data_IF_975870983296
#
_entry.id   IF_975870983296
#
_cell.length_a   1.000
_cell.length_b   1.000
_cell.length_c   1.000
_cell.angle_alpha   90.00
_cell.angle_beta   90.00
_cell.angle_gamma   90.00
#
_symmetry.space_group_name_H-M   'P 1'
#
loop_
_entity.id
_entity.type
_entity.pdbx_description
1 polymer ?
#
# COMPACT_ATOMS: atom_id res chain seq x y z
N UNK A 1 -28.66 -2.70 3.43
CA UNK A 1 -27.93 -2.92 4.17
C UNK A 1 -27.15 -3.08 4.49
N UNK A 2 -26.14 -4.07 3.33
CA UNK A 2 -25.51 -5.18 3.69
C UNK A 2 -24.56 -5.08 2.60
N UNK A 3 -23.75 -5.00 2.55
CA UNK A 3 -21.96 -4.28 1.42
C UNK A 3 -20.97 -4.16 1.64
N UNK A 4 -20.37 -3.49 2.72
CA UNK A 4 -19.61 -2.85 3.01
C UNK A 4 -18.20 -3.47 3.80
N UNK A 5 -18.93 -4.76 4.17
CA UNK A 5 -17.89 -6.37 4.79
C UNK A 5 -17.17 -7.26 3.79
N UNK A 6 -18.16 -7.24 2.82
CA UNK A 6 -17.71 -8.26 1.61
C UNK A 6 -16.62 -7.52 0.98
N UNK A 7 -16.35 -6.14 0.46
CA UNK A 7 -15.19 -5.40 -0.48
C UNK A 7 -13.99 -4.74 1.05
N UNK A 8 -14.47 -4.87 1.71
CA UNK A 8 -12.86 -4.62 2.69
C UNK A 8 -12.26 -6.19 2.98
N UNK A 9 -13.01 -7.13 2.95
CA UNK A 9 -12.48 -8.32 2.60
C UNK A 9 -11.69 -8.80 1.33
N UNK A 10 -12.78 -8.07 0.47
CA UNK A 10 -11.90 -8.62 -1.44
C UNK A 10 -10.73 -7.34 -0.88
N UNK A 11 -10.76 -6.16 -0.63
CA UNK A 11 -9.64 -5.68 -0.94
C UNK A 11 -8.39 -6.21 0.11
N UNK A 12 -8.34 -6.36 1.03
CA UNK A 12 -7.05 -7.19 2.08
C UNK A 12 -6.75 -8.33 1.21
N UNK A 13 -8.04 -9.01 0.36
CA UNK A 13 -7.34 -10.36 0.11
C UNK A 13 -6.46 -9.65 -1.48
N UNK A 14 -7.24 -8.82 -2.01
CA UNK A 14 -6.30 -8.21 -3.52
C UNK A 14 -5.02 -7.71 -3.08
N UNK A 15 -5.09 -6.70 -1.81
CA UNK A 15 -3.17 -6.62 -1.45
C UNK A 15 -2.47 -7.73 -1.13
N UNK A 16 -2.96 -8.78 -0.55
CA UNK A 16 -2.01 -9.62 0.06
C UNK A 16 -1.48 -10.50 -0.82
N UNK A 17 -2.28 -10.56 -2.56
CA UNK A 17 -2.30 -11.17 -3.79
C UNK A 17 -1.11 -10.16 -4.34
N UNK A 18 -1.32 -8.76 -4.28
CA UNK A 18 -0.43 -8.07 -5.17
C UNK A 18 1.22 -8.61 -4.06
N UNK A 19 0.98 -8.32 -2.81
CA UNK A 19 2.44 -8.58 -2.33
C UNK A 19 3.11 -10.34 -2.36
N UNK A 20 2.19 -11.33 -2.65
CA UNK A 20 2.78 -12.62 -3.11
C UNK A 20 3.01 -12.30 -4.23
N UNK A 21 2.57 -11.87 -5.39
CA UNK A 21 3.04 -12.24 -6.76
C UNK A 21 3.77 -11.16 -6.93
N UNK A 22 4.65 -9.95 -6.03
CA UNK A 22 6.05 -9.37 -5.75
C UNK A 22 6.86 -10.38 -5.40
N UNK A 23 6.55 -10.77 -4.26
CA UNK A 23 7.65 -12.03 -3.58
C UNK A 23 8.04 -13.15 -4.47
N UNK A 24 7.00 -13.57 -5.59
CA UNK A 24 7.06 -14.61 -6.34
C UNK A 24 7.68 -14.05 -7.38
N UNK A 25 7.68 -12.84 -8.06
CA UNK A 25 8.84 -12.60 -9.32
C UNK A 25 9.76 -12.18 -8.47
N UNK A 26 10.03 -11.43 -7.35
CA UNK A 26 11.65 -11.25 -6.59
C UNK A 26 12.41 -12.51 -7.25
N UNK A 27 11.69 -13.83 -6.13
CA UNK A 27 12.30 -15.19 -5.90
C UNK A 27 12.65 -15.96 -7.37
N UNK A 28 12.32 -15.36 -8.45
CA UNK A 28 12.24 -16.25 -9.88
C UNK A 28 12.91 -15.41 -10.96
N UNK A 29 13.37 -14.04 -10.26
CA UNK A 29 14.41 -13.18 -11.45
C UNK A 29 15.72 -13.70 -11.79
N UNK A 30 16.41 -14.68 -10.75
CA UNK A 30 18.08 -15.21 -11.37
C UNK A 30 17.24 -16.18 -12.32
N UNK A 31 16.28 -16.56 -12.58
CA UNK A 31 16.66 -17.66 -13.95
C UNK A 31 15.50 -16.97 -15.04
N UNK A 32 15.05 -15.66 -14.62
CA UNK A 32 14.11 -15.09 -16.21
C UNK A 32 15.04 -14.79 -17.67
N UNK A 33 15.00 -15.38 -18.56
CA UNK A 33 15.00 -14.62 -20.22
C UNK A 33 14.32 -12.99 -20.21
N UNK A 34 14.80 -12.41 -21.62
CA UNK A 34 14.35 -11.64 -22.03
C UNK A 34 12.68 -11.83 -21.95
N UNK A 35 12.29 -12.69 -22.91
CA UNK A 35 10.74 -12.91 -23.74
C UNK A 35 9.99 -13.51 -22.03
N UNK A 36 10.96 -14.05 -21.10
CA UNK A 36 10.02 -14.10 -19.69
C UNK A 36 9.79 -13.28 -19.17
N UNK A 37 10.80 -12.11 -19.01
CA UNK A 37 10.39 -10.63 -18.62
C UNK A 37 9.12 -9.99 -18.93
N UNK A 38 9.40 -9.72 -20.42
CA UNK A 38 8.23 -9.08 -20.98
C UNK A 38 6.74 -9.84 -20.69
N UNK A 39 6.95 -10.99 -20.63
CA UNK A 39 5.55 -11.66 -20.18
C UNK A 39 4.90 -11.63 -18.94
N UNK A 40 6.26 -10.85 -17.82
CA UNK A 40 5.54 -10.81 -16.47
C UNK A 40 5.09 -9.30 -16.43
N UNK A 41 6.03 -8.58 -17.34
CA UNK A 41 5.27 -7.15 -17.33
C UNK A 41 3.80 -6.92 -17.83
N UNK A 42 3.90 -7.91 -18.70
CA UNK A 42 2.37 -7.98 -20.00
C UNK A 42 1.06 -8.54 -19.12
N UNK A 43 1.78 -9.65 -18.00
CA UNK A 43 0.67 -10.73 -17.55
C UNK A 43 0.63 -10.53 -15.98
N UNK A 44 1.72 -10.02 -15.06
CA UNK A 44 1.94 -10.26 -13.61
C UNK A 44 1.61 -8.94 -13.20
N UNK A 45 2.28 -7.59 -13.91
CA UNK A 45 2.39 -6.46 -13.17
C UNK A 45 1.20 -5.69 -13.55
N UNK A 46 0.25 -5.71 -14.48
CA UNK A 46 -1.01 -4.96 -14.59
C UNK A 46 -1.62 -4.65 -12.81
N UNK A 47 -1.86 -6.44 -12.71
CA UNK A 47 -3.14 -6.44 -10.99
C UNK A 47 -2.44 -5.77 -10.50
N UNK A 48 -0.72 -5.78 -10.37
CA UNK A 48 -0.57 -5.40 -8.89
C UNK A 48 0.05 -3.35 -9.32
N UNK A 49 0.08 -3.16 -10.40
CA UNK A 49 0.00 -1.72 -10.61
C UNK A 49 -1.61 -1.16 -10.13
N UNK A 50 -2.51 -2.01 -10.11
CA UNK A 50 -4.11 -1.45 -9.56
C UNK A 50 -3.84 -1.62 -8.40
N UNK A 51 -3.68 -2.32 -7.52
CA UNK A 51 -3.80 -2.63 -6.34
C UNK A 51 -2.69 -1.26 -5.65
N UNK A 52 -1.89 -1.28 -6.31
CA UNK A 52 -0.68 -0.49 -5.37
C UNK A 52 -1.08 1.28 -6.03
N UNK A 53 -2.22 1.39 -7.11
CA UNK A 53 -2.20 3.00 -7.38
C UNK A 53 -3.60 2.55 -6.46
N UNK A 54 -4.42 1.85 -6.07
CA UNK A 54 -5.74 1.77 -4.80
C UNK A 54 -4.53 2.33 -3.34
N UNK A 55 -3.63 0.83 -3.28
CA UNK A 55 -3.05 1.57 -1.90
C UNK A 55 -2.54 2.98 -1.85
N UNK A 56 -2.12 3.56 -2.44
CA UNK A 56 -1.83 4.78 -2.60
C UNK A 56 -2.90 5.67 -2.37
N UNK A 57 -4.46 5.88 -2.86
CA UNK A 57 -5.41 6.55 -3.01
C UNK A 57 -5.68 6.33 -1.29
N UNK A 58 -6.13 4.76 -0.75
CA UNK A 58 -6.55 5.04 0.49
C UNK A 58 -5.67 4.99 1.50
N UNK A 59 -4.32 5.25 1.45
CA UNK A 59 -3.11 5.59 2.07
C UNK A 59 -3.56 7.58 2.28
N UNK A 60 -4.02 8.03 1.25
CA UNK A 60 -4.08 9.60 0.77
C UNK A 60 -5.61 9.62 1.76
N UNK A 61 -6.19 8.93 1.62
CA UNK A 61 -7.64 8.92 2.75
C UNK A 61 -7.52 9.35 4.13
N UNK A 62 -6.62 7.98 4.25
CA UNK A 62 -6.34 7.53 5.46
C UNK A 62 -5.56 9.28 6.45
N UNK A 63 -4.29 9.13 5.76
CA UNK A 63 -3.84 10.72 6.00
C UNK A 63 -4.47 11.91 6.18
N UNK A 64 -5.55 12.16 5.61
CA UNK A 64 -7.24 13.29 5.72
C UNK A 64 -7.83 12.57 6.80
N UNK A 65 -8.26 11.52 7.44
CA UNK A 65 -8.72 10.86 8.32
C UNK A 65 -8.10 11.34 9.42
N UNK A 66 -6.53 10.85 9.84
CA UNK A 66 -5.94 11.50 10.99
C UNK A 66 -5.77 13.05 11.00
N UNK A 67 -5.34 13.54 9.88
CA UNK A 67 -5.90 15.01 10.17
C UNK A 67 -7.13 15.61 10.89
N UNK A 68 -8.01 14.96 10.33
CA UNK A 68 -9.64 15.23 11.08
C UNK A 68 -9.89 14.97 12.20
N UNK A 69 -9.67 13.97 12.78
CA UNK A 69 -9.68 13.05 13.87
C UNK A 69 -8.58 13.65 15.11
N UNK A 70 -7.37 14.17 14.58
CA UNK A 70 -6.58 14.84 15.55
C UNK A 70 -7.74 16.11 15.78
N UNK A 71 -7.89 17.14 15.23
CA UNK A 71 -8.92 18.01 15.30
C UNK A 71 -10.01 17.98 16.01
N UNK A 72 -11.12 16.99 16.12
CA UNK A 72 -11.81 16.32 17.17
C UNK A 72 -11.31 16.13 18.13
N UNK A 73 -9.92 15.40 18.37
CA UNK A 73 -9.62 14.77 19.68
C UNK A 73 -9.21 16.48 20.26
N UNK A 74 -8.03 17.41 19.45
CA UNK A 74 -8.37 19.26 20.27
C UNK A 74 -9.62 19.54 20.86
N UNK A 75 -10.52 19.36 19.70
CA UNK A 75 -12.34 20.13 20.28
C UNK A 75 -12.61 19.03 21.05
N UNK A 76 -12.66 18.38 21.50
CA UNK A 76 -13.07 17.70 23.05
C UNK A 76 -12.32 17.70 24.40
N UNK A 77 -10.65 17.61 24.16
CA UNK A 77 -9.97 18.14 24.99
C UNK A 77 -9.94 20.18 25.36
N UNK A 78 -10.69 20.31 24.76
CA UNK A 78 -11.30 21.91 24.80
C UNK A 78 -12.38 22.22 25.85
N UNK A 79 -13.17 21.22 25.16
CA UNK A 79 -14.63 21.02 25.91
C UNK A 79 -14.45 20.66 26.91
N UNK A 80 -13.94 20.14 27.41
CA UNK A 80 -13.13 19.21 28.39
C UNK A 80 -12.80 20.17 29.75
N UNK A 81 -11.83 21.02 29.39
CA UNK A 81 -10.66 22.08 30.28
C UNK A 81 -12.35 22.98 30.28
N UNK A 82 -12.95 23.53 29.23
CA UNK A 82 -14.02 24.68 29.73
C UNK A 82 -15.46 24.17 30.64
N UNK A 83 -15.08 22.48 30.66
CA UNK A 83 -15.64 22.38 31.80
C UNK A 83 -17.52 21.76 31.53
N UNK A 84 -17.10 21.95 29.74
CA UNK A 84 -18.64 21.53 29.17
C UNK A 84 -19.04 20.31 28.73
N UNK A 85 -17.88 19.47 28.97
CA UNK A 85 -17.85 18.01 29.26
C UNK A 85 -17.39 16.99 30.25
N UNK A 86 -18.05 16.43 30.85
CA UNK A 86 -17.39 15.32 32.39
C UNK A 86 -16.09 14.51 31.49
N UNK A 87 -14.95 14.86 32.38
CA UNK A 87 -14.12 14.07 32.00
C UNK A 87 -14.08 12.41 31.34
N UNK A 88 -15.22 11.20 31.57
CA UNK A 88 -15.66 10.21 30.85
C UNK A 88 -15.90 10.46 29.78
N UNK A 89 -16.70 11.12 29.50
CA UNK A 89 -17.67 11.78 28.24
C UNK A 89 -16.21 12.19 26.96
N UNK A 90 -15.07 12.99 27.78
CA UNK A 90 -14.05 13.55 26.83
C UNK A 90 -12.98 11.86 26.32
N UNK A 91 -12.78 11.33 27.61
CA UNK A 91 -12.22 10.00 27.51
C UNK A 91 -12.63 9.18 26.38
N UNK A 92 -14.06 8.95 26.51
CA UNK A 92 -14.45 8.49 25.34
C UNK A 92 -14.56 8.50 23.98
N UNK A 93 -14.72 10.14 23.78
CA UNK A 93 -14.72 10.72 22.14
C UNK A 93 -13.12 10.46 21.86
N UNK A 94 -12.14 10.98 22.68
CA UNK A 94 -10.78 10.54 22.77
C UNK A 94 -10.21 9.45 21.84
N UNK A 95 -10.67 8.23 22.78
CA UNK A 95 -10.33 7.05 22.33
C UNK A 95 -10.69 6.23 21.48
N UNK A 96 -11.89 6.90 21.12
CA UNK A 96 -12.79 6.64 19.83
C UNK A 96 -11.82 6.80 18.59
N UNK A 97 -11.16 8.46 18.91
CA UNK A 97 -10.73 8.96 17.26
C UNK A 97 -9.33 8.29 17.41
N UNK A 98 -8.64 7.54 18.72
CA UNK A 98 -7.57 7.24 18.68
C UNK A 98 -7.27 5.75 18.19
N UNK A 99 -8.65 5.10 17.94
CA UNK A 99 -8.54 3.82 17.44
C UNK A 99 -8.48 4.03 16.01
N UNK A 100 -9.63 5.07 15.59
CA UNK A 100 -9.73 5.38 13.64
C UNK A 100 -7.85 6.18 13.39
N UNK A 101 -7.41 6.64 14.17
CA UNK A 101 -5.98 6.84 13.85
C UNK A 101 -5.02 5.76 13.60
N UNK A 102 -5.12 5.16 14.72
CA UNK A 102 -4.38 3.64 14.39
C UNK A 102 -4.72 2.43 13.25
N UNK A 103 -5.79 2.50 13.41
CA UNK A 103 -6.41 2.40 11.52
C UNK A 103 -5.74 2.81 10.49
N UNK A 104 -6.12 3.74 10.65
CA UNK A 104 -5.47 4.92 9.44
C UNK A 104 -3.96 4.69 9.17
N UNK A 105 -3.14 4.52 10.18
CA UNK A 105 -1.11 4.37 10.29
C UNK A 105 -1.22 2.74 9.67
N UNK A 106 -1.78 1.83 9.84
CA UNK A 106 -2.11 0.24 9.48
C UNK A 106 -2.32 0.74 7.53
N UNK A 107 -2.97 1.44 7.52
CA UNK A 107 -3.36 1.91 5.87
C UNK A 107 -2.53 1.90 5.28
N UNK A 108 -1.72 3.27 5.57
CA UNK A 108 -0.59 3.95 5.50
C UNK A 108 0.82 2.66 5.83
N UNK A 109 0.71 2.64 6.34
CA UNK A 109 2.01 0.86 6.35
C UNK A 109 1.78 0.31 5.74
N UNK A 110 0.63 -0.26 5.20
CA UNK A 110 0.19 -1.28 4.24
C UNK A 110 0.57 -0.72 2.70
N UNK A 111 0.12 0.59 2.67
CA UNK A 111 0.25 1.04 1.25
C UNK A 111 2.13 1.34 0.89
N UNK A 112 3.24 1.95 2.04
CA UNK A 112 3.89 2.10 1.80
C UNK A 112 4.93 0.51 1.62
N UNK A 113 4.64 -0.39 2.05
CA UNK A 113 5.08 -1.62 2.05
C UNK A 113 4.74 -2.15 0.32
N UNK A 114 3.70 -2.17 0.32
CA UNK A 114 3.22 -2.36 -1.47
C UNK A 114 4.21 -1.39 -2.49
N UNK A 115 4.20 -0.44 -1.82
CA UNK A 115 4.71 0.47 -3.23
C UNK A 115 6.43 0.25 -2.76
N UNK A 116 7.32 0.01 -1.86
CA UNK A 116 8.28 -0.63 -1.66
C UNK A 116 9.15 -1.66 -2.26
N UNK A 117 8.18 -2.73 -2.26
CA UNK A 117 8.40 -4.12 -2.53
C UNK A 117 8.27 -4.10 -4.73
N UNK A 118 7.29 -3.01 -5.22
CA UNK A 118 6.87 -2.68 -6.54
C UNK A 118 8.27 -2.54 -6.79
N UNK A 119 8.93 -1.23 -6.13
CA UNK A 119 10.18 -0.64 -6.34
C UNK A 119 11.19 -1.61 -6.99
N UNK A 120 11.29 -2.27 -5.53
CA UNK A 120 12.73 -2.84 -5.62
C UNK A 120 12.22 -4.07 -7.27
N UNK A 121 11.73 -4.23 -7.08
CA UNK A 121 10.93 -5.73 -8.58
C UNK A 121 11.07 -4.54 -9.64
N UNK A 122 10.50 -3.39 -10.04
CA UNK A 122 11.08 -2.81 -11.24
C UNK A 122 12.64 -2.40 -11.13
N UNK A 123 13.15 -2.42 -10.30
CA UNK A 123 14.14 -1.81 -10.36
C UNK A 123 15.52 -2.96 -10.62
N UNK A 124 15.01 -4.55 -10.16
CA UNK A 124 15.75 -5.22 -10.39
C UNK A 124 15.32 -5.66 -12.08
N UNK A 125 13.94 -5.42 -12.11
CA UNK A 125 13.73 -5.97 -13.76
C UNK A 125 14.14 -5.28 -14.77
N UNK A 126 14.15 -4.06 -14.15
CA UNK A 126 15.13 -2.84 -14.91
C UNK A 126 16.72 -3.03 -15.29
N UNK A 127 17.49 -3.42 -14.32
CA UNK A 127 19.11 -3.97 -13.86
C UNK A 127 19.24 -5.24 -15.01
N UNK A 128 17.95 -5.97 -14.87
CA UNK A 128 18.50 -7.66 -15.59
C UNK A 128 18.06 -7.06 -17.10
N UNK A 129 16.95 -6.13 -17.41
CA UNK A 129 16.52 -5.95 -18.96
C UNK A 129 17.85 -5.76 -19.57
N UNK A 130 18.46 -4.70 -18.93
CA UNK A 130 19.58 -4.28 -19.04
C UNK A 130 20.94 -5.12 -19.29
N UNK A 131 21.08 -5.53 -18.36
CA UNK A 131 21.86 -6.59 -18.75
C UNK A 131 22.18 -7.80 -19.63
N UNK A 132 20.62 -8.13 -19.96
CA UNK A 132 20.41 -9.27 -21.24
C UNK A 132 20.52 -8.77 -22.37
N UNK A 133 19.85 -7.19 -22.57
CA UNK A 133 19.99 -6.55 -23.75
C UNK A 133 21.56 -6.23 -24.42
N UNK A 134 22.34 -5.58 -23.31
CA UNK A 134 23.88 -5.72 -23.41
C UNK A 134 24.54 -6.92 -23.85
N UNK A 135 24.25 -8.16 -23.20
CA UNK A 135 24.91 -9.31 -23.87
C UNK A 135 24.44 -9.58 -25.09
N UNK A 136 22.94 -9.65 -25.44
CA UNK A 136 22.63 -9.90 -27.04
C UNK A 136 23.36 -9.21 -27.65
N UNK A 137 23.31 -7.65 -27.63
CA UNK A 137 24.15 -7.03 -28.49
C UNK A 137 25.93 -6.71 -28.68
N UNK A 138 26.22 -7.23 -27.29
CA UNK A 138 27.89 -7.90 -27.72
C UNK A 138 28.22 -9.35 -28.46
N UNK A 139 27.01 -10.30 -28.53
CA UNK A 139 27.03 -11.39 -29.40
C UNK A 139 26.63 -11.16 -30.77
N UNK A 140 25.03 -9.92 -31.37
CA UNK A 140 25.42 -9.65 -32.69
C UNK A 140 26.37 -8.86 -33.27
N UNK A 141 27.23 -7.77 -32.24
CA UNK A 141 28.28 -7.66 -32.61
C UNK A 141 29.62 -8.13 -33.57
N UNK A 142 29.44 -9.39 -32.88
CA UNK A 142 30.96 -10.75 -32.98
C UNK A 142 30.61 -11.22 -34.31
#
# INVERSE_FOLDING_TARGET
MADSGTRQSDERSSMKQASRTLDSIFSNLGGYSIVRMENIVDSKLPPVYHSAAKAAYDASMAENAVRKNREEIARARKLHAEGKIEDEGAEEIIDMYEDEIDHAYETMATADKIHRKLDIVLNVLSMKYHALLSKSIEKLAR
#
